data_IF_333699355623
#
_entry.id   IF_333699355623
#
_cell.length_a   1.000
_cell.length_b   1.000
_cell.length_c   1.000
_cell.angle_alpha   90.00
_cell.angle_beta   90.00
_cell.angle_gamma   90.00
#
_symmetry.space_group_name_H-M   'P 1'
#
loop_
_entity.id
_entity.type
_entity.pdbx_description
1 polymer ?
#
# COMPACT_ATOMS: atom_id res chain seq x y z
N UNK A 1 20.06 -1.23 3.79
CA UNK A 1 19.49 -2.30 2.98
C UNK A 1 17.75 -1.80 3.05
N UNK A 2 17.84 -1.92 2.06
CA UNK A 2 16.51 -2.19 1.97
C UNK A 2 15.24 -3.12 2.30
N UNK A 3 14.55 -2.50 2.94
CA UNK A 3 13.63 -2.72 3.36
C UNK A 3 12.37 -2.98 3.28
N UNK A 4 12.39 -2.05 1.90
CA UNK A 4 11.16 -1.62 1.20
C UNK A 4 10.78 -3.05 0.24
N UNK A 5 10.10 -3.66 -0.25
CA UNK A 5 9.75 -4.16 -1.21
C UNK A 5 10.01 -4.04 -2.87
N UNK A 6 10.31 -4.65 -3.37
CA UNK A 6 11.28 -4.49 -4.41
C UNK A 6 10.00 -3.70 -5.57
N UNK A 7 10.25 -2.85 -6.17
CA UNK A 7 9.31 -1.92 -6.91
C UNK A 7 8.94 -1.01 -7.29
N UNK A 8 9.16 0.05 -7.52
CA UNK A 8 8.57 1.56 -7.50
C UNK A 8 7.45 1.83 -7.49
N UNK A 9 6.56 0.71 -7.71
CA UNK A 9 4.87 0.77 -7.85
C UNK A 9 4.71 0.59 -6.23
N UNK A 10 5.45 -0.48 -6.02
CA UNK A 10 4.85 -0.89 -4.17
C UNK A 10 5.18 0.27 -3.36
N UNK A 11 6.33 0.77 -3.53
CA UNK A 11 7.21 1.94 -2.58
C UNK A 11 6.21 3.27 -2.91
N UNK A 12 5.45 3.55 -4.42
CA UNK A 12 4.63 4.68 -4.23
C UNK A 12 3.09 4.04 -3.43
N UNK A 13 2.67 2.61 -3.83
CA UNK A 13 1.77 2.71 -3.03
C UNK A 13 1.59 2.79 -1.44
N UNK A 14 2.92 2.19 -0.81
CA UNK A 14 3.11 2.50 0.65
C UNK A 14 2.73 3.72 0.85
N UNK A 15 3.67 5.36 0.22
CA UNK A 15 3.67 5.84 0.58
C UNK A 15 2.32 6.64 0.39
N UNK A 16 1.52 6.26 -0.60
CA UNK A 16 0.14 6.84 -1.08
C UNK A 16 -0.67 6.48 0.25
N UNK A 17 -0.41 5.52 0.44
CA UNK A 17 -2.19 4.64 1.60
C UNK A 17 -1.20 5.44 3.09
N UNK A 18 0.10 5.57 3.25
CA UNK A 18 0.62 6.40 4.26
C UNK A 18 -0.52 7.83 4.50
N UNK A 19 -0.11 8.51 3.16
CA UNK A 19 -0.69 9.70 2.81
C UNK A 19 -2.36 10.11 3.39
N UNK A 20 -2.78 8.82 2.98
CA UNK A 20 -4.22 8.93 2.76
C UNK A 20 -4.31 8.64 4.19
N UNK A 21 -3.90 7.59 4.87
CA UNK A 21 -3.96 7.59 6.39
C UNK A 21 -3.96 8.69 6.81
N UNK A 22 -3.38 9.53 7.11
CA UNK A 22 -3.07 10.94 7.87
C UNK A 22 -3.92 11.63 7.36
N UNK A 23 -4.67 11.76 6.30
CA UNK A 23 -5.76 12.70 6.37
C UNK A 23 -6.93 11.93 6.25
N UNK A 24 -6.80 10.85 6.52
CA UNK A 24 -8.47 10.28 6.41
C UNK A 24 -8.84 9.16 7.54
N UNK A 25 -8.28 9.64 8.88
CA UNK A 25 -8.21 8.79 9.25
C UNK A 25 -9.64 7.57 9.99
N UNK A 26 -10.47 7.96 8.93
CA UNK A 26 -11.97 7.23 9.03
C UNK A 26 -11.93 5.77 7.90
N UNK A 27 -10.67 6.06 7.08
CA UNK A 27 -10.62 5.40 6.15
C UNK A 27 -10.25 3.67 6.16
N UNK A 28 -11.06 3.13 5.29
CA UNK A 28 -10.67 1.61 6.15
C UNK A 28 -9.36 1.04 5.44
N UNK A 29 -8.75 1.10 5.60
CA UNK A 29 -7.15 0.55 5.46
C UNK A 29 -7.78 -0.78 3.96
N UNK A 30 -8.40 -1.63 4.20
CA UNK A 30 -8.73 -2.40 3.24
C UNK A 30 -9.04 -1.80 1.96
N UNK A 31 -9.68 -1.31 1.93
CA UNK A 31 -10.16 -0.19 0.58
C UNK A 31 -9.27 0.56 0.27
N UNK A 32 -7.90 0.89 1.38
CA UNK A 32 -7.14 2.06 0.15
C UNK A 32 -6.35 1.00 -0.05
N UNK A 33 -5.79 -0.31 0.49
CA UNK A 33 -5.11 -1.11 0.05
C UNK A 33 -5.50 -1.65 -1.48
N UNK A 34 -6.94 -1.82 -1.87
CA UNK A 34 -7.77 -1.99 -2.99
C UNK A 34 -7.33 -1.32 -3.95
N UNK A 35 -7.69 0.04 -3.79
CA UNK A 35 -7.57 1.49 -4.11
C UNK A 35 -6.03 1.66 -4.64
N UNK A 36 -5.23 1.67 -3.57
CA UNK A 36 -3.87 1.18 -3.86
C UNK A 36 -3.59 0.34 -5.40
N UNK A 37 -3.58 -0.92 -5.28
CA UNK A 37 -3.50 -2.12 -6.15
C UNK A 37 -4.51 -1.78 -7.46
N UNK A 38 -5.33 -1.40 -7.07
CA UNK A 38 -5.74 -0.50 -8.78
C UNK A 38 -5.02 0.60 -9.03
N UNK A 39 -4.84 1.34 -8.65
CA UNK A 39 -3.85 2.69 -8.89
C UNK A 39 -2.84 2.53 -9.12
N UNK A 40 -2.39 1.44 -8.72
CA UNK A 40 -0.94 1.20 -9.26
C UNK A 40 -0.72 0.19 -10.06
N UNK A 41 -1.54 -0.17 -10.39
CA UNK A 41 -1.40 -1.69 -11.10
C UNK A 41 -0.86 -2.78 -10.60
N UNK A 42 -0.80 -3.07 -9.25
CA UNK A 42 -0.02 -4.08 -8.65
C UNK A 42 -0.59 -5.30 -8.97
N UNK A 43 0.37 -6.15 -8.97
CA UNK A 43 0.18 -7.36 -9.18
C UNK A 43 -0.54 -8.26 -8.14
N UNK A 44 -1.26 -9.21 -7.87
CA UNK A 44 -1.60 -10.07 -6.64
C UNK A 44 -0.29 -10.37 -5.87
N UNK A 45 0.74 -10.44 -6.09
CA UNK A 45 1.68 -11.38 -4.81
C UNK A 45 1.99 -9.70 -4.75
N UNK A 46 1.89 -8.56 -5.64
CA UNK A 46 2.47 -7.42 -4.28
C UNK A 46 1.31 -6.72 -3.66
N UNK A 47 0.14 -6.83 -4.19
CA UNK A 47 -0.79 -6.54 -3.59
C UNK A 47 -1.40 -7.33 -1.91
N UNK A 48 -0.63 -8.46 -2.08
CA UNK A 48 -0.61 -9.39 -0.68
C UNK A 48 0.36 -8.74 0.19
N UNK A 49 2.04 -8.52 -0.89
CA UNK A 49 2.76 -8.05 0.45
C UNK A 49 2.50 -6.64 0.81
N UNK A 50 1.93 -5.58 0.01
CA UNK A 50 1.43 -4.59 0.80
C UNK A 50 0.21 -4.47 1.60
N UNK A 51 -0.46 -5.76 1.82
CA UNK A 51 -1.82 -5.69 2.57
C UNK A 51 -0.77 -6.16 3.97
N UNK A 52 0.34 -7.34 3.52
CA UNK A 52 0.58 -7.57 5.03
C UNK A 52 1.50 -6.52 5.75
N UNK A 53 2.62 -5.67 4.77
CA UNK A 53 3.30 -4.33 5.06
C UNK A 53 2.43 -3.49 6.06
N UNK A 54 1.28 -3.15 5.33
CA UNK A 54 1.04 -2.22 6.16
C UNK A 54 0.05 -2.74 7.32
N UNK A 55 -0.86 -3.61 7.60
CA UNK A 55 -1.38 -5.02 8.63
C UNK A 55 -0.54 -4.96 9.66
N UNK A 56 1.23 -4.79 9.37
CA UNK A 56 1.65 -5.17 10.26
C UNK A 56 2.66 -3.85 10.91
N UNK A 57 2.52 -3.50 9.92
CA UNK A 57 2.96 -1.77 9.88
C UNK A 57 2.42 -0.87 11.03
#
# INVERSE_FOLDING_TARGET
MSILPQGEKLRKAVKWISDKKQYESETDLNKLIQQAGLKFNLSPKEDAYLERFINEG
#
